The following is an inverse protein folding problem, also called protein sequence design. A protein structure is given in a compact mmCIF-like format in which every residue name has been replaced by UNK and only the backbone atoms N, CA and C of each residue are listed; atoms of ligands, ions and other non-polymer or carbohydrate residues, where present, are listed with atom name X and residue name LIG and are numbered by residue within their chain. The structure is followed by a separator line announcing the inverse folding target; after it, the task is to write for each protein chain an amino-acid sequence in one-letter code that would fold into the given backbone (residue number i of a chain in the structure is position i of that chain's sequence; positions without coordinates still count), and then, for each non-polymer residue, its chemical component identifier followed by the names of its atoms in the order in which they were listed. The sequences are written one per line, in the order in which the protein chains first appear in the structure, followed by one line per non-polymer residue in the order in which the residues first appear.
data_IF_117107580818
#
_entry.id   IF_117107580818
#
_cell.length_a   1.000
_cell.length_b   1.000
_cell.length_c   1.000
_cell.angle_alpha   90.00
_cell.angle_beta   90.00
_cell.angle_gamma   90.00
#
_symmetry.space_group_name_H-M   'P 1'
#
loop_
_entity.id
_entity.type
_entity.pdbx_description
1 polymer ?
#
# COMPACT_ATOMS: atom_id res chain seq x y z
N UNK A 1 18.76 6.57 -1.18
CA UNK A 1 18.76 5.68 0.07
C UNK A 1 18.37 4.92 0.30
N UNK A 2 19.27 4.03 1.08
CA UNK A 2 19.11 2.00 1.26
C UNK A 2 17.47 2.46 1.21
N UNK A 3 17.17 0.99 1.39
CA UNK A 3 15.69 0.57 1.62
C UNK A 3 15.68 0.39 2.96
N UNK A 4 16.55 0.01 3.55
CA UNK A 4 16.02 0.19 5.15
C UNK A 4 15.46 2.10 5.59
N UNK A 5 16.63 2.72 5.34
CA UNK A 5 16.50 4.03 5.39
C UNK A 5 14.94 4.63 4.94
N UNK A 6 14.32 4.20 3.42
CA UNK A 6 13.10 4.62 3.14
C UNK A 6 11.89 3.61 4.19
N UNK A 7 12.32 2.71 4.80
CA UNK A 7 11.46 2.17 5.39
C UNK A 7 10.88 2.48 6.82
N UNK A 8 12.29 3.25 7.24
CA UNK A 8 12.21 3.80 8.50
C UNK A 8 11.57 5.19 8.12
N UNK A 9 11.98 6.10 7.32
CA UNK A 9 10.85 7.04 7.16
C UNK A 9 9.73 7.31 7.12
N UNK A 10 9.11 6.09 5.98
CA UNK A 10 7.78 5.90 6.03
C UNK A 10 6.60 5.83 7.24
N UNK A 11 7.78 5.00 8.36
CA UNK A 11 7.64 4.59 9.48
C UNK A 11 6.99 5.72 10.34
N UNK A 12 8.01 6.40 10.64
CA UNK A 12 7.93 7.76 11.37
C UNK A 12 7.08 8.31 11.00
N UNK A 13 6.57 8.86 9.36
CA UNK A 13 5.95 9.79 8.78
C UNK A 13 4.46 9.39 9.03
N UNK A 14 4.30 8.20 8.98
CA UNK A 14 2.88 7.49 9.68
C UNK A 14 2.73 7.64 11.32
N UNK A 15 3.38 7.30 11.70
CA UNK A 15 3.29 7.52 12.76
C UNK A 15 3.10 9.01 13.50
N UNK A 16 3.48 10.12 12.88
CA UNK A 16 3.22 11.53 12.46
C UNK A 16 1.63 12.21 12.17
N UNK A 17 1.59 11.65 11.28
CA UNK A 17 0.04 11.71 10.43
C UNK A 17 -0.54 11.22 11.38
N UNK A 18 -0.54 9.81 11.55
CA UNK A 18 -1.68 9.18 12.91
C UNK A 18 -1.68 9.83 14.13
N UNK A 19 -0.82 10.52 14.92
CA UNK A 19 -0.81 11.42 15.76
C UNK A 19 -1.54 12.79 15.54
N UNK A 20 -1.42 13.26 14.26
CA UNK A 20 -1.64 14.36 13.53
C UNK A 20 -3.50 14.30 13.87
N UNK A 21 -4.13 13.26 13.47
CA UNK A 21 -5.21 12.63 13.01
C UNK A 21 -6.05 12.77 14.23
N UNK A 22 -5.23 12.16 15.42
CA UNK A 22 -6.05 12.12 16.52
C UNK A 22 -6.00 13.22 17.17
N UNK A 23 -5.24 14.16 17.07
CA UNK A 23 -5.34 15.70 17.70
C UNK A 23 -6.70 16.55 17.01
N UNK A 24 -6.75 16.03 15.73
CA UNK A 24 -7.86 16.67 15.09
C UNK A 24 -8.96 16.71 15.53
N UNK A 25 -9.02 14.86 15.76
CA UNK A 25 -10.88 14.44 16.01
C UNK A 25 -11.02 14.62 17.63
N UNK A 26 -10.36 15.35 18.43
CA UNK A 26 -10.00 15.81 20.02
C UNK A 26 -9.83 14.76 20.23
N UNK A 27 -8.79 13.95 20.18
CA UNK A 27 -8.19 12.70 20.98
C UNK A 27 -6.95 12.73 21.68
N UNK A 28 -6.91 12.63 22.78
CA UNK A 28 -5.38 12.76 23.45
C UNK A 28 -4.55 12.43 23.17
N UNK A 29 -2.93 12.27 23.13
CA UNK A 29 -2.09 11.75 22.80
C UNK A 29 -1.50 10.49 23.07
N UNK A 30 -2.36 10.40 23.99
CA UNK A 30 -2.81 8.91 24.78
C UNK A 30 -0.98 8.08 25.41
N UNK A 31 -1.22 7.02 25.44
CA UNK A 31 -0.03 5.86 25.71
C UNK A 31 0.31 6.17 24.24
N UNK A 32 2.24 5.91 24.39
CA UNK A 32 3.11 6.04 23.19
C UNK A 32 2.93 4.30 22.83
N UNK A 33 2.83 3.64 23.91
CA UNK A 33 2.88 1.88 23.70
C UNK A 33 1.48 2.00 22.37
N UNK A 34 0.43 2.35 22.76
CA UNK A 34 -0.83 2.62 22.11
C UNK A 34 -0.03 2.52 20.58
N UNK A 35 0.57 4.08 20.21
CA UNK A 35 1.03 4.40 19.24
C UNK A 35 2.27 2.93 18.40
N UNK A 36 2.78 3.03 18.72
CA UNK A 36 3.57 1.93 18.87
C UNK A 36 3.08 0.14 18.17
N UNK A 37 1.63 0.12 18.54
CA UNK A 37 1.41 -1.25 19.00
C UNK A 37 0.57 -0.95 16.85
N UNK A 38 -0.49 0.31 16.89
CA UNK A 38 -1.10 0.81 15.86
C UNK A 38 -0.03 0.84 14.75
N UNK A 39 0.92 1.40 14.49
CA UNK A 39 2.02 1.67 13.69
C UNK A 39 2.83 0.76 13.40
N UNK A 40 2.94 -0.68 14.53
CA UNK A 40 3.59 -1.63 14.01
C UNK A 40 2.76 -2.43 13.53
N UNK A 41 1.26 -2.61 13.77
CA UNK A 41 0.36 -3.58 12.79
C UNK A 41 0.75 -3.41 11.28
N UNK A 42 0.39 -2.03 10.97
CA UNK A 42 0.67 -1.43 9.80
C UNK A 42 1.75 -2.01 9.04
N UNK A 43 2.85 -1.75 10.17
CA UNK A 43 3.91 -2.49 9.35
C UNK A 43 4.06 -3.86 9.12
N UNK A 44 3.69 -4.33 9.94
CA UNK A 44 2.99 -6.10 9.87
C UNK A 44 2.73 -6.83 8.45
N UNK A 45 1.53 -5.74 8.61
CA UNK A 45 0.86 -5.70 7.30
C UNK A 45 1.15 -5.57 5.69
N UNK A 46 1.93 -4.32 5.75
CA UNK A 46 3.32 -4.15 4.40
C UNK A 46 4.52 -5.36 4.40
N UNK A 47 5.27 -5.64 5.40
CA UNK A 47 5.85 -7.14 5.47
C UNK A 47 5.21 -8.15 4.54
N UNK A 48 4.08 -8.47 5.19
CA UNK A 48 3.03 -9.30 4.21
C UNK A 48 2.45 -9.28 3.39
N UNK A 49 2.36 -7.87 3.09
CA UNK A 49 2.25 -7.37 1.40
C UNK A 49 3.38 -8.22 0.86
N UNK A 50 4.48 -6.98 1.20
CA UNK A 50 5.22 -7.67 0.23
C UNK A 50 5.84 -9.23 0.26
N UNK A 51 6.08 -9.84 1.16
CA UNK A 51 6.04 -11.09 0.53
C UNK A 51 5.80 -11.94 0.03
N UNK A 52 4.15 -11.62 -0.29
CA UNK A 52 2.80 -12.52 -1.07
C UNK A 52 3.41 -11.65 -2.22
N UNK A 53 3.74 -10.08 -2.71
CA UNK A 53 3.49 -9.82 -3.44
C UNK A 53 4.56 -10.65 -4.84
N UNK A 54 5.79 -10.72 -3.94
CA UNK A 54 7.42 -11.48 -4.08
C UNK A 54 7.31 -12.62 -4.57
N UNK A 55 5.96 -13.20 -3.90
CA UNK A 55 5.82 -14.98 -3.98
C UNK A 55 4.59 -15.00 -5.44
N UNK A 56 3.97 -13.49 -5.91
CA UNK A 56 2.80 -13.95 -6.52
C UNK A 56 4.13 -13.50 -8.20
N UNK A 57 4.80 -12.44 -7.81
CA UNK A 57 5.94 -12.35 -9.48
C UNK A 57 6.71 -13.11 -9.17
N UNK A 58 7.34 -14.34 -8.45
CA UNK A 58 8.09 -15.48 -8.99
C UNK A 58 7.10 -16.68 -9.71
N UNK A 59 5.47 -16.81 -9.19
CA UNK A 59 5.09 -17.29 -10.09
C UNK A 59 4.73 -17.13 -11.13
N UNK A 60 5.02 -15.95 -11.66
CA UNK A 60 4.79 -15.42 -13.56
C UNK A 60 5.59 -16.09 -13.93
N UNK A 61 5.56 -16.40 -15.49
CA UNK A 61 6.90 -16.59 -16.41
C UNK A 61 7.19 -15.36 -16.96
N UNK A 62 8.71 -15.50 -17.51
CA UNK A 62 9.12 -14.46 -18.11
C UNK A 62 8.49 -14.36 -19.42
N UNK A 63 8.04 -12.69 -19.42
CA UNK A 63 8.05 -12.40 -20.88
C UNK A 63 9.23 -11.79 -21.88
N UNK A 64 8.47 -12.16 -22.68
CA UNK A 64 9.90 -11.30 -24.19
C UNK A 64 8.88 -10.30 -24.61
N UNK A 65 9.17 -8.74 -24.79
CA UNK A 65 8.43 -8.07 -25.65
C UNK A 65 9.77 -7.23 -26.31
N UNK A 66 8.64 -7.63 -27.90
CA UNK A 66 8.81 -6.94 -29.37
C UNK A 66 9.66 -5.53 -29.06
N UNK A 67 10.45 -4.88 -29.85
CA UNK A 67 11.10 -3.55 -29.96
C UNK A 67 10.06 -3.03 -30.14
N UNK A 68 8.92 -3.00 -30.67
CA UNK A 68 7.86 -2.24 -31.26
C UNK A 68 7.14 -1.99 -30.12
N UNK A 69 6.70 -3.58 -28.76
CA UNK A 69 6.29 -3.01 -27.67
C UNK A 69 7.17 -1.65 -27.05
N UNK A 70 8.61 -2.31 -26.66
CA UNK A 70 9.11 -1.89 -25.60
C UNK A 70 9.69 0.16 -26.08
N UNK A 71 9.61 0.36 -27.11
CA UNK A 71 10.13 1.59 -27.67
C UNK A 71 9.09 2.06 -28.95
N UNK A 72 8.15 1.93 -29.07
CA UNK A 72 7.30 2.86 -30.76
C UNK A 72 8.12 3.83 -31.08
N UNK A 73 7.80 3.99 -32.89
CA UNK A 73 7.85 4.92 -33.26
C UNK A 73 6.79 5.74 -32.57
N UNK A 74 7.41 7.23 -33.08
CA UNK A 74 6.39 8.18 -32.80
C UNK A 74 5.03 8.22 -33.85
N UNK A 75 4.14 8.41 -33.15
CA UNK A 75 2.76 8.29 -33.74
C UNK A 75 2.15 6.57 -33.86
N UNK A 76 2.87 5.35 -32.72
CA UNK A 76 2.35 4.03 -33.36
C UNK A 76 2.25 4.41 -31.43
N UNK A 77 2.32 4.78 -30.69
CA UNK A 77 2.10 4.53 -29.10
C UNK A 77 1.02 3.46 -28.83
N UNK A 78 -0.38 4.06 -29.32
CA UNK A 78 -1.14 3.40 -29.19
C UNK A 78 -0.94 1.88 -29.46
N UNK A 79 -0.41 1.50 -30.75
CA UNK A 79 -0.02 -0.28 -31.50
C UNK A 79 1.06 -0.69 -30.72
N UNK A 80 1.90 0.27 -29.66
CA UNK A 80 2.52 -0.58 -28.96
C UNK A 80 2.21 -1.33 -27.42
N UNK A 81 1.37 -0.15 -26.99
CA UNK A 81 0.42 -0.37 -25.56
C UNK A 81 -0.47 -1.53 -25.72
N UNK A 82 -1.28 -1.77 -27.32
CA UNK A 82 -2.14 -2.80 -27.55
C UNK A 82 -1.30 -3.77 -27.29
N UNK A 83 0.00 -3.81 -28.14
CA UNK A 83 0.61 -5.10 -28.12
C UNK A 83 1.72 -5.65 -26.74
N UNK A 84 1.74 -4.70 -25.97
CA UNK A 84 2.37 -4.67 -24.81
C UNK A 84 0.81 -5.31 -23.96
N UNK A 85 -0.07 -4.93 -23.90
CA UNK A 85 -1.20 -5.85 -23.31
C UNK A 85 -1.74 -6.94 -23.47
N UNK A 86 -1.64 -7.08 -25.00
CA UNK A 86 -2.06 -8.74 -25.38
C UNK A 86 -0.91 -9.27 -25.31
N UNK A 87 0.42 -9.09 -24.86
CA UNK A 87 0.84 -9.72 -24.64
C UNK A 87 1.11 -10.34 -22.88
N UNK A 88 1.04 -9.47 -22.34
CA UNK A 88 0.19 -10.28 -21.10
C UNK A 88 -0.75 -10.97 -20.26
N UNK A 89 -1.94 -10.63 -21.38
CA UNK A 89 -2.99 -11.19 -21.33
C UNK A 89 -3.08 -12.41 -21.78
N UNK A 90 -2.49 -12.74 -22.79
CA UNK A 90 -1.93 -14.07 -23.67
C UNK A 90 -1.42 -14.98 -22.46
N UNK A 91 -0.20 -14.11 -21.70
CA UNK A 91 0.37 -15.02 -21.33
C UNK A 91 -0.08 -15.39 -19.70
N UNK A 92 -0.41 -14.70 -18.85
CA UNK A 92 -0.85 -14.16 -17.55
C UNK A 92 -2.23 -13.76 -17.53
N UNK A 93 -2.92 -13.65 -18.28
CA UNK A 93 -4.43 -12.65 -17.77
C UNK A 93 -5.02 -13.98 -17.39
N UNK A 94 -5.44 -15.16 -17.17
CA UNK A 94 -5.44 -16.36 -16.31
C UNK A 94 -4.82 -16.94 -15.24
N UNK A 95 -4.03 -16.25 -15.19
CA UNK A 95 -2.71 -16.86 -14.43
C UNK A 95 -3.54 -16.43 -12.52
N UNK A 96 -3.80 -17.45 -11.65
CA UNK A 96 -3.89 -16.72 -10.48
C UNK A 96 -3.38 -15.99 -9.83
N UNK A 97 -1.68 -16.13 -10.22
CA UNK A 97 -0.95 -14.75 -9.26
C UNK A 97 -0.94 -13.68 -9.90
N UNK A 98 -1.50 -13.28 -11.79
CA UNK A 98 -1.66 -11.66 -11.88
C UNK A 98 -2.89 -11.28 -11.47
N UNK A 99 -4.14 -12.35 -11.43
CA UNK A 99 -5.36 -11.76 -11.31
C UNK A 99 -5.37 -11.23 -9.11
N UNK A 100 -4.64 -12.65 -8.74
CA UNK A 100 -4.50 -11.84 -7.17
C UNK A 100 -3.50 -11.06 -6.78
N UNK A 101 -2.68 -10.36 -8.01
CA UNK A 101 -1.67 -9.28 -7.91
C UNK A 101 -2.20 -7.83 -7.96
N UNK A 102 -3.54 -8.19 -9.21
CA UNK A 102 -4.49 -6.63 -9.20
C UNK A 102 -5.03 -6.46 -7.99
N UNK A 103 -5.68 -7.55 -7.06
CA UNK A 103 -6.65 -7.21 -6.29
C UNK A 103 -5.82 -7.11 -4.56
N UNK A 104 -4.43 -7.41 -4.81
CA UNK A 104 -3.96 -7.60 -3.28
C UNK A 104 -3.71 -6.34 -2.68
N UNK A 105 -3.29 -5.24 -2.97
CA UNK A 105 -2.86 -3.72 -2.62
C UNK A 105 -4.58 -3.14 -1.96
N UNK A 106 -5.47 -3.16 -2.72
CA UNK A 106 -6.84 -2.89 -2.29
C UNK A 106 -7.20 -3.69 -0.88
N UNK A 107 -6.82 -4.95 -0.60
CA UNK A 107 -7.01 -6.07 0.45
C UNK A 107 -6.13 -6.06 1.47
N UNK A 108 -5.34 -5.04 1.39
CA UNK A 108 -4.41 -4.99 2.12
C UNK A 108 -4.33 -3.34 2.61
N UNK A 109 -5.30 -2.68 1.54
CA UNK A 109 -5.68 -0.90 2.11
C UNK A 109 -6.66 -1.32 3.48
N UNK A 110 -7.42 -2.46 3.06
CA UNK A 110 -8.53 -2.48 3.94
C UNK A 110 -8.42 -3.13 5.30
N UNK A 111 -7.36 -4.42 4.85
CA UNK A 111 -6.43 -5.07 6.17
C UNK A 111 -6.36 -3.75 7.29
N UNK A 112 -4.94 -3.14 6.35
CA UNK A 112 -4.53 -1.88 7.10
C UNK A 112 -5.60 -0.94 8.17
N UNK A 113 -6.64 -0.57 7.28
CA UNK A 113 -7.84 0.35 7.86
C UNK A 113 -8.54 0.04 9.24
N UNK A 114 -8.62 -1.63 9.34
CA UNK A 114 -9.36 -2.14 9.77
C UNK A 114 -8.34 -2.75 10.87
N UNK A 115 -7.02 -3.08 10.99
CA UNK A 115 -6.01 -3.13 12.40
C UNK A 115 -5.74 -2.00 13.14
N UNK A 116 -5.99 -0.97 12.14
CA UNK A 116 -5.81 0.64 12.75
C UNK A 116 -6.67 1.09 14.00
N UNK A 117 -8.02 0.59 13.31
CA UNK A 117 -9.22 0.60 13.87
C UNK A 117 -9.32 0.07 15.77
N UNK A 118 -9.15 -1.33 14.86
CA UNK A 118 -9.35 -2.07 16.08
C UNK A 118 -8.33 -1.66 17.20
N UNK A 119 -6.88 -1.26 16.58
CA UNK A 119 -5.97 -0.99 17.93
C UNK A 119 -5.95 0.16 17.75
N UNK A 120 -7.01 1.45 17.87
CA UNK A 120 -7.03 2.56 18.14
C UNK A 120 -8.52 2.47 19.19
N UNK A 121 -9.46 1.71 18.99
CA UNK A 121 -10.36 1.61 19.71
C UNK A 121 -9.79 0.67 21.10
N UNK A 122 -9.06 -0.25 21.35
CA UNK A 122 -9.08 -1.47 21.94
C UNK A 122 -7.90 -0.12 23.52
N UNK A 123 -6.75 0.35 22.20
CA UNK A 123 -5.92 0.72 23.22
C UNK A 123 -5.96 2.68 23.08
N UNK A 124 -7.32 3.25 23.24
CA UNK A 124 -7.87 4.48 23.19
C UNK A 124 -8.57 4.74 23.96
N UNK A 125 -9.63 3.56 23.61
CA UNK A 125 -11.43 3.48 24.10
C UNK A 125 -12.18 4.88 23.18
N UNK A 126 -11.60 5.04 21.97
CA UNK A 126 -12.07 5.51 21.12
C UNK A 126 -13.59 4.95 20.24
N UNK A 127 -14.30 5.50 20.66
CA UNK A 127 -15.98 4.64 19.57
C UNK A 127 -15.05 4.21 18.32
N UNK A 128 -15.84 2.93 17.99
CA UNK A 128 -15.67 2.41 16.64
C UNK A 128 -15.48 2.91 15.51
N UNK A 129 -16.85 4.25 15.59
CA UNK A 129 -16.86 5.13 14.62
C UNK A 129 -15.11 6.10 14.27
N UNK A 130 -15.25 6.85 15.81
CA UNK A 130 -13.86 7.79 15.73
C UNK A 130 -12.75 6.79 15.30
N UNK A 131 -12.38 5.68 15.76
CA UNK A 131 -11.19 5.12 15.83
C UNK A 131 -11.00 4.74 14.24
N UNK A 132 -12.36 4.08 13.59
CA UNK A 132 -12.18 4.32 12.08
C UNK A 132 -11.99 5.61 11.04
N UNK A 133 -12.27 6.20 11.60
CA UNK A 133 -12.17 8.10 11.10
C UNK A 133 -10.96 8.33 11.05
N UNK A 134 -10.13 8.35 12.16
CA UNK A 134 -9.02 8.04 12.32
C UNK A 134 -8.10 7.58 11.46
N UNK A 135 -8.40 6.43 11.55
CA UNK A 135 -7.49 5.09 10.97
C UNK A 135 -7.26 5.32 9.22
N UNK A 136 -8.77 5.81 8.80
CA UNK A 136 -8.77 5.89 7.43
C UNK A 136 -8.21 7.23 7.01
N UNK A 137 -8.45 8.00 7.72
CA UNK A 137 -8.01 9.50 7.61
C UNK A 137 -6.23 9.79 7.52
N UNK A 138 -5.82 8.92 8.65
CA UNK A 138 -4.21 8.78 8.53
C UNK A 138 -3.45 8.27 7.05
N UNK A 139 -4.59 7.23 6.78
CA UNK A 139 -3.86 6.37 6.00
C UNK A 139 -3.61 6.87 4.29
N UNK A 140 -5.19 7.33 4.46
CA UNK A 140 -5.47 8.15 3.24
C UNK A 140 -4.49 9.28 3.01
N UNK A 141 -3.60 10.32 3.92
CA UNK A 141 -3.09 11.49 4.23
C UNK A 141 -1.65 10.35 3.91
N UNK A 142 -1.04 9.70 4.22
CA UNK A 142 0.08 8.92 3.87
C UNK A 142 0.03 8.32 2.38
N UNK A 143 -0.86 7.95 1.80
CA UNK A 143 -1.22 7.68 0.49
C UNK A 143 -1.13 8.61 -0.31
N UNK A 144 -1.42 10.18 -0.15
CA UNK A 144 -1.24 11.71 -0.76
C UNK A 144 0.33 11.82 -0.16
N UNK A 145 0.65 11.92 0.40
CA UNK A 145 2.16 11.73 1.20
C UNK A 145 2.82 11.22 -0.10
N UNK A 146 2.44 9.84 -0.15
CA UNK A 146 3.54 9.00 -0.87
C UNK A 146 3.61 9.49 -2.57
N UNK A 147 2.85 9.83 -2.91
CA UNK A 147 1.75 10.44 -4.14
C UNK A 147 3.25 11.54 -4.27
N UNK A 148 3.22 12.83 -3.64
CA UNK A 148 3.42 13.89 -3.54
C UNK A 148 5.34 13.70 -3.54
N UNK A 149 5.58 12.99 -2.02
CA UNK A 149 7.08 12.68 -2.17
C UNK A 149 7.48 11.42 -2.31
N UNK A 150 8.03 10.82 -3.62
CA UNK A 150 8.68 9.52 -4.06
C UNK A 150 10.01 9.19 -2.74
N UNK A 151 9.69 9.19 -1.75
CA UNK A 151 10.73 8.29 -0.79
C UNK A 151 10.08 7.11 -0.79
#
# INVERSE_FOLDING_TARGET
MGSATDFIVRWILYAGLLLLTIKIFGGETGSWSALFNVVGYVFAVTMVYIAIDALLINMLSSLSFPLKAWSPVAGEEEIGLALWNQIIQDNWGTTLAYNLRYYLPFTVHAWTAALGTIALHFAREFTWKKAAAISVMAYIMLILLKALIPI
#
